data_IF_711213880516
#
_entry.id   IF_711213880516
#
_cell.length_a   1.000
_cell.length_b   1.000
_cell.length_c   1.000
_cell.angle_alpha   90.00
_cell.angle_beta   90.00
_cell.angle_gamma   90.00
#
_symmetry.space_group_name_H-M   'P 1'
#
loop_
_entity.id
_entity.type
_entity.pdbx_description
1 polymer ?
#
# COMPACT_ATOMS: atom_id res chain seq x y z
N UNK A 1 -1.19 17.30 8.10
CA UNK A 1 0.32 17.82 8.32
C UNK A 1 0.90 17.49 6.57
N UNK A 2 1.94 17.93 6.42
CA UNK A 2 2.50 18.25 4.79
C UNK A 2 2.78 16.63 4.26
N UNK A 3 1.80 16.06 3.96
CA UNK A 3 1.71 14.87 3.57
C UNK A 3 3.03 14.75 2.49
N UNK A 4 4.21 13.65 3.04
CA UNK A 4 5.04 13.51 2.03
C UNK A 4 4.69 12.56 0.72
N UNK A 5 3.43 12.23 0.60
CA UNK A 5 2.90 11.30 -0.24
C UNK A 5 2.42 11.96 -1.42
N UNK A 6 2.69 13.48 -1.03
CA UNK A 6 2.37 14.66 -2.22
C UNK A 6 3.76 15.12 -2.82
N UNK A 7 4.87 14.47 -2.88
CA UNK A 7 5.92 14.87 -3.31
C UNK A 7 6.51 13.62 -3.76
N UNK A 8 7.31 14.11 -5.61
CA UNK A 8 7.72 12.76 -6.34
C UNK A 8 9.22 11.91 -5.29
N UNK A 9 9.69 11.50 -5.73
CA UNK A 9 10.70 10.46 -4.78
C UNK A 9 11.75 11.34 -5.32
N UNK A 10 11.88 11.74 -6.45
CA UNK A 10 13.28 12.71 -6.89
C UNK A 10 13.48 13.85 -6.94
N UNK A 11 12.48 14.14 -5.85
CA UNK A 11 12.36 15.90 -5.56
C UNK A 11 12.51 15.73 -3.91
N UNK A 12 12.37 15.14 -3.56
CA UNK A 12 12.90 14.22 -1.84
C UNK A 12 13.81 14.94 -2.02
N UNK A 13 14.34 15.35 -0.18
CA UNK A 13 16.11 15.69 0.46
C UNK A 13 16.07 13.88 0.36
N UNK A 14 18.10 14.17 0.19
CA UNK A 14 18.66 13.30 0.44
C UNK A 14 18.43 12.07 1.84
N UNK A 15 18.19 12.48 3.34
CA UNK A 15 17.73 13.06 4.09
C UNK A 15 16.37 11.93 4.33
N UNK A 16 15.35 12.48 3.93
CA UNK A 16 14.03 12.00 3.23
C UNK A 16 14.40 10.52 2.80
N UNK A 17 15.00 10.56 1.55
CA UNK A 17 15.26 9.46 1.23
C UNK A 17 15.98 8.21 1.55
N UNK A 18 17.12 8.84 2.86
CA UNK A 18 17.87 7.75 3.07
C UNK A 18 16.92 6.52 4.74
N UNK A 19 15.92 7.86 4.93
CA UNK A 19 14.92 7.30 5.61
C UNK A 19 14.27 6.23 5.11
N UNK A 20 13.43 6.67 4.37
CA UNK A 20 12.39 5.97 3.30
C UNK A 20 13.29 4.65 3.56
N UNK A 21 14.35 4.68 2.57
CA UNK A 21 14.92 3.22 2.07
C UNK A 21 15.30 2.83 3.23
N UNK A 22 15.64 2.86 4.79
CA UNK A 22 15.76 2.24 6.09
C UNK A 22 14.51 1.90 6.39
N UNK A 23 13.24 2.43 5.96
CA UNK A 23 12.00 1.88 6.10
C UNK A 23 11.47 0.85 4.91
N UNK A 24 12.25 0.46 4.20
CA UNK A 24 12.19 -0.01 2.84
C UNK A 24 11.65 0.40 1.66
N UNK A 25 11.04 1.66 2.25
CA UNK A 25 10.56 2.72 0.98
C UNK A 25 11.51 3.27 -0.52
N UNK A 26 11.57 2.39 -1.23
CA UNK A 26 12.16 2.64 -2.59
C UNK A 26 11.58 3.80 -3.29
N UNK A 27 12.54 4.40 -4.79
CA UNK A 27 11.85 4.85 -5.85
C UNK A 27 10.76 4.51 -6.21
N UNK A 28 10.31 3.24 -6.01
CA UNK A 28 8.98 2.51 -6.71
C UNK A 28 7.85 2.11 -5.54
N UNK A 29 8.42 1.82 -4.72
CA UNK A 29 7.55 1.72 -3.41
C UNK A 29 6.62 3.35 -3.00
N UNK A 30 7.24 4.45 -2.87
CA UNK A 30 7.09 5.45 -2.77
C UNK A 30 6.41 5.97 -3.49
N UNK A 31 6.66 6.03 -5.18
CA UNK A 31 5.61 6.21 -5.89
C UNK A 31 4.36 5.60 -6.34
N UNK A 32 4.01 5.03 -4.98
CA UNK A 32 3.25 3.98 -5.07
C UNK A 32 3.03 1.96 -5.27
N UNK A 33 4.43 2.12 -5.66
CA UNK A 33 4.95 0.62 -6.04
C UNK A 33 5.61 -0.26 -5.81
N UNK A 34 5.33 -1.12 -4.87
CA UNK A 34 6.40 -1.76 -4.24
C UNK A 34 5.69 -2.17 -3.29
N UNK A 35 6.63 -3.53 -2.47
CA UNK A 35 6.78 -4.33 -1.06
C UNK A 35 7.42 -3.43 -0.07
N UNK A 36 6.51 -3.41 1.26
CA UNK A 36 6.87 -2.79 1.83
C UNK A 36 7.50 -3.96 3.68
N UNK A 37 8.65 -4.29 3.90
CA UNK A 37 8.97 -5.42 5.14
C UNK A 37 8.11 -4.83 5.98
N UNK A 38 7.91 -3.39 6.46
CA UNK A 38 7.27 -2.74 7.25
C UNK A 38 5.87 -3.09 7.34
N UNK A 39 5.21 -3.62 6.18
CA UNK A 39 3.53 -3.20 5.66
C UNK A 39 2.77 -4.12 6.73
N UNK A 40 2.05 -3.91 7.17
CA UNK A 40 0.71 -4.55 8.19
C UNK A 40 2.16 -5.03 9.33
N UNK A 41 3.08 -4.07 10.16
CA UNK A 41 3.64 -4.45 11.24
C UNK A 41 2.95 -2.99 12.17
N UNK A 42 2.56 -2.99 13.27
CA UNK A 42 2.37 -1.95 13.92
C UNK A 42 4.32 -1.23 14.40
N UNK A 43 3.70 0.14 14.63
CA UNK A 43 5.04 1.00 14.81
C UNK A 43 5.91 -0.21 16.24
N UNK A 44 5.31 -0.41 17.27
CA UNK A 44 5.92 -1.06 18.27
C UNK A 44 6.81 -2.28 17.52
N UNK A 45 6.75 -2.93 16.38
CA UNK A 45 7.01 -4.03 16.16
C UNK A 45 7.90 -3.65 15.10
N UNK A 46 8.04 -2.30 15.10
CA UNK A 46 9.71 -1.61 13.98
C UNK A 46 10.88 -1.80 14.81
N UNK A 47 11.90 -1.29 13.56
CA UNK A 47 13.43 -1.39 14.74
C UNK A 47 13.50 -0.09 14.94
N UNK A 48 13.81 0.47 16.18
CA UNK A 48 14.45 1.25 16.33
C UNK A 48 15.13 2.56 15.62
N UNK A 49 15.80 1.97 14.09
CA UNK A 49 16.17 2.37 13.14
C UNK A 49 15.03 3.07 12.07
N UNK A 50 13.72 2.02 11.58
CA UNK A 50 12.65 2.17 11.10
C UNK A 50 11.73 3.31 12.16
N UNK A 51 11.81 3.42 13.24
CA UNK A 51 11.00 4.53 14.32
C UNK A 51 11.52 5.74 13.79
N UNK A 52 12.76 5.53 13.64
CA UNK A 52 13.73 7.02 13.88
C UNK A 52 13.51 7.40 12.25
N UNK A 53 13.42 6.12 11.38
CA UNK A 53 13.24 6.97 9.61
C UNK A 53 12.05 7.57 9.62
N UNK A 54 10.46 6.72 10.14
CA UNK A 54 9.59 7.49 9.91
C UNK A 54 9.61 8.98 10.77
N UNK A 55 10.07 9.02 12.13
CA UNK A 55 9.98 10.51 12.34
C UNK A 55 10.70 11.30 11.71
N UNK A 56 11.66 11.44 11.09
CA UNK A 56 12.31 11.78 10.24
C UNK A 56 11.38 12.37 8.61
N UNK A 57 10.83 11.50 8.65
CA UNK A 57 9.18 11.68 7.42
C UNK A 57 8.46 12.06 8.29
N UNK A 58 8.58 12.55 9.33
CA UNK A 58 7.24 13.25 9.89
C UNK A 58 6.29 12.50 10.60
N UNK A 59 5.96 11.15 9.94
CA UNK A 59 5.45 9.78 10.61
C UNK A 59 5.74 9.79 12.20
N UNK A 60 4.34 9.53 13.16
CA UNK A 60 4.73 9.32 14.44
C UNK A 60 3.56 8.34 14.72
N UNK A 61 4.11 7.46 15.83
CA UNK A 61 3.04 6.61 16.28
C UNK A 61 1.89 6.06 15.70
N UNK A 62 1.09 7.20 16.08
CA UNK A 62 -0.35 7.71 15.84
C UNK A 62 -0.53 7.42 14.29
N UNK A 63 0.21 8.00 13.71
CA UNK A 63 0.17 8.30 12.20
C UNK A 63 0.54 6.93 11.38
N UNK A 64 1.12 6.07 12.03
CA UNK A 64 1.52 4.84 11.46
C UNK A 64 0.69 3.38 11.86
N UNK A 65 -0.03 3.84 12.85
CA UNK A 65 -0.83 2.78 13.70
C UNK A 65 -2.48 3.17 12.81
N UNK A 66 -2.76 4.71 12.89
CA UNK A 66 -3.71 4.99 11.88
C UNK A 66 -4.25 4.48 10.68
N UNK A 67 -2.56 4.22 9.80
CA UNK A 67 -2.57 4.41 7.94
C UNK A 67 -2.73 2.55 8.12
N UNK A 68 -3.57 2.15 9.14
CA UNK A 68 -3.55 0.22 8.73
C UNK A 68 -5.25 0.18 8.22
N UNK A 69 -5.07 1.55 7.36
CA UNK A 69 -6.54 1.63 6.40
C UNK A 69 -6.11 0.73 4.50
N UNK A 70 -5.03 -0.20 4.46
CA UNK A 70 -5.31 -1.31 3.65
C UNK A 70 -5.06 -1.05 1.99
N UNK A 71 -5.13 0.28 2.05
CA UNK A 71 -5.13 0.71 0.43
C UNK A 71 -4.01 0.85 -0.50
N UNK A 72 -3.30 0.49 0.27
CA UNK A 72 -1.97 1.24 -0.84
C UNK A 72 -1.60 1.45 -2.17
N UNK A 73 -2.18 0.82 -2.71
CA UNK A 73 -2.50 0.37 -4.01
C UNK A 73 -4.06 1.49 -4.85
N UNK A 74 -4.76 1.78 -4.06
CA UNK A 74 -6.58 2.12 -4.50
C UNK A 74 -5.73 4.04 -5.22
N UNK A 75 -5.22 4.45 -4.43
CA UNK A 75 -4.78 5.57 -5.05
C UNK A 75 -3.25 5.91 -6.43
N UNK A 76 -2.91 4.08 -6.75
CA UNK A 76 -1.95 4.21 -8.10
C UNK A 76 -2.69 4.32 -9.46
N UNK A 77 -2.17 5.00 -10.00
CA UNK A 77 -2.58 5.00 -11.65
C UNK A 77 -2.51 2.98 -12.34
N UNK A 78 -3.28 2.57 -12.88
CA UNK A 78 -2.91 1.11 -13.35
C UNK A 78 -1.74 1.22 -13.84
N UNK A 79 -1.59 1.97 -15.05
CA UNK A 79 -0.18 2.23 -15.38
C UNK A 79 1.23 2.23 -14.71
N UNK A 80 1.01 2.63 -13.68
CA UNK A 80 1.93 3.02 -12.61
C UNK A 80 1.98 1.35 -11.83
N UNK A 81 1.17 0.73 -11.69
CA UNK A 81 1.26 -0.67 -10.91
C UNK A 81 1.99 -1.81 -11.85
N UNK A 82 2.45 -2.33 -10.20
CA UNK A 82 3.68 -3.41 -10.79
C UNK A 82 2.95 -4.45 -11.19
N UNK A 83 3.89 -5.27 -12.31
CA UNK A 83 3.48 -6.56 -12.64
C UNK A 83 2.67 -7.24 -12.07
N UNK A 84 3.16 -7.69 -10.71
CA UNK A 84 2.69 -8.34 -9.74
C UNK A 84 1.37 -8.21 -9.20
N UNK A 85 1.02 -6.83 -9.16
CA UNK A 85 0.15 -5.68 -8.19
C UNK A 85 -1.22 -5.83 -9.06
N UNK A 86 -0.98 -5.53 -10.25
CA UNK A 86 -1.24 -6.29 -11.80
C UNK A 86 -1.94 -7.18 -12.19
N UNK A 87 -1.16 -8.02 -11.91
CA UNK A 87 -1.29 -9.86 -12.10
C UNK A 87 -2.25 -9.70 -11.10
N UNK A 88 -2.18 -9.41 -9.77
CA UNK A 88 -3.19 -9.68 -8.68
C UNK A 88 -4.49 -8.64 -8.81
N UNK A 89 -4.63 -7.50 -9.19
CA UNK A 89 -5.97 -6.87 -9.98
C UNK A 89 -6.28 -7.60 -11.04
N UNK A 90 -5.89 -8.29 -11.89
CA UNK A 90 -6.47 -9.13 -12.81
C UNK A 90 -7.05 -10.01 -12.21
N UNK A 91 -6.12 -10.53 -11.32
CA UNK A 91 -6.77 -11.83 -10.76
C UNK A 91 -8.21 -11.73 -9.63
N UNK A 92 -8.23 -10.85 -9.57
CA UNK A 92 -9.22 -9.98 -8.56
C UNK A 92 -10.17 -10.17 -9.17
N UNK A 93 -10.24 -9.61 -10.67
CA UNK A 93 -11.29 -9.08 -11.23
C UNK A 93 -10.84 -7.45 -12.16
N UNK A 94 -10.17 -7.06 -11.40
CA UNK A 94 -9.82 -5.64 -12.02
C UNK A 94 -9.40 -5.72 -12.90
N UNK A 95 -9.29 -4.70 -13.90
CA UNK A 95 -9.10 -4.30 -15.41
C UNK A 95 -8.81 -2.51 -14.63
N UNK A 96 -7.93 -2.08 -16.15
CA UNK A 96 -7.72 -0.60 -16.38
C UNK A 96 -8.85 0.78 -16.31
N UNK A 97 -10.31 0.09 -17.04
CA UNK A 97 -11.19 0.65 -17.12
C UNK A 97 -12.22 0.41 -15.74
N UNK A 98 -12.18 -0.72 -14.71
CA UNK A 98 -12.43 -0.65 -13.45
C UNK A 98 -11.79 -0.13 -12.46
N UNK A 99 -10.35 -0.33 -12.73
CA UNK A 99 -9.52 0.38 -11.66
C UNK A 99 -9.29 1.91 -11.48
N UNK A 100 -9.60 2.60 -12.93
CA UNK A 100 -9.23 3.93 -13.08
C UNK A 100 -10.83 4.73 -13.08
N UNK A 101 -11.59 4.01 -13.11
CA UNK A 101 -12.93 4.22 -13.27
C UNK A 101 -14.56 3.54 -12.06
N UNK A 102 -15.74 3.81 -11.77
CA UNK A 102 -16.76 3.63 -11.34
C UNK A 102 -17.01 1.80 -11.43
N UNK A 103 -16.27 1.20 -11.53
CA UNK A 103 -16.24 -0.28 -12.40
C UNK A 103 -16.41 -1.49 -11.20
N UNK A 104 -17.98 -1.76 -11.02
CA UNK A 104 -17.68 -3.04 -10.10
C UNK A 104 -17.45 -4.16 -10.81
N UNK A 105 -16.77 -5.20 -9.88
CA UNK A 105 -16.08 -6.37 -9.90
C UNK A 105 -16.62 -7.28 -9.70
N UNK A 106 -16.71 -8.51 -9.81
CA UNK A 106 -17.88 -10.01 -9.25
C UNK A 106 -17.59 -10.57 -8.06
N UNK A 107 -16.58 -9.92 -7.64
CA UNK A 107 -15.80 -10.08 -6.16
C UNK A 107 -16.29 -9.33 -5.33
N UNK A 108 -16.76 -8.01 -5.34
CA UNK A 108 -16.91 -7.08 -4.36
C UNK A 108 -18.44 -7.77 -3.83
N UNK A 109 -19.27 -8.31 -4.75
CA UNK A 109 -20.68 -9.10 -3.73
C UNK A 109 -20.40 -10.19 -3.02
N UNK A 110 -19.14 -10.37 -2.89
CA UNK A 110 -18.91 -11.69 -1.69
C UNK A 110 -18.24 -11.13 -0.86
N UNK A 111 -18.74 -12.02 -0.05
CA UNK A 111 -18.02 -12.03 1.43
C UNK A 111 -16.36 -12.54 1.41
N UNK A 112 -15.52 -12.03 2.31
CA UNK A 112 -14.13 -12.77 2.23
C UNK A 112 -13.98 -14.07 2.66
N UNK A 113 -14.84 -14.84 3.33
CA UNK A 113 -15.40 -16.27 3.36
C UNK A 113 -15.64 -16.89 2.22
N UNK A 114 -16.18 -16.13 1.05
CA UNK A 114 -16.61 -16.94 -0.34
C UNK A 114 -15.40 -16.54 -1.48
N UNK A 115 -14.31 -15.65 -1.01
CA UNK A 115 -13.50 -15.53 -1.69
C UNK A 115 -12.61 -16.87 -1.95
N UNK A 116 -12.24 -17.31 -3.32
CA UNK A 116 -11.43 -18.39 -3.50
C UNK A 116 -9.94 -18.06 -2.99
N UNK A 117 -9.06 -19.13 -2.70
CA UNK A 117 -7.40 -19.29 -2.27
C UNK A 117 -6.47 -17.83 -3.07
N UNK A 118 -7.10 -17.83 -4.24
CA UNK A 118 -6.70 -17.44 -5.17
C UNK A 118 -6.86 -15.61 -5.15
N UNK A 119 -8.53 -15.01 -4.93
CA UNK A 119 -8.47 -13.91 -4.75
C UNK A 119 -8.16 -13.12 -3.57
N UNK A 120 -8.24 -14.37 -2.53
CA UNK A 120 -7.95 -14.07 -1.19
C UNK A 120 -6.24 -13.61 -1.31
N UNK A 121 -5.62 -14.28 -1.74
CA UNK A 121 -4.02 -13.99 -2.26
C UNK A 121 -3.76 -12.34 -2.99
N UNK A 122 -4.66 -12.01 -4.09
CA UNK A 122 -4.26 -11.18 -4.84
C UNK A 122 -5.44 -9.70 -3.40
N UNK A 123 -6.41 -9.90 -2.76
CA UNK A 123 -6.75 -9.09 -2.03
C UNK A 123 -5.73 -8.88 -1.15
N UNK A 124 -4.94 -9.60 -0.77
CA UNK A 124 -3.98 -9.22 0.28
C UNK A 124 -2.79 -8.51 -0.07
N UNK A 125 -2.24 -9.04 -1.55
CA UNK A 125 -1.11 -8.40 -2.52
C UNK A 125 -1.82 -6.81 -2.58
N UNK A 126 -3.33 -6.80 -2.66
CA UNK A 126 -3.60 -5.49 -2.98
C UNK A 126 -3.83 -4.11 -1.63
N UNK A 127 -3.34 -5.27 -0.59
CA UNK A 127 -3.50 -4.30 0.70
C UNK A 127 -4.65 -4.61 1.26
N UNK A 128 -5.66 -4.94 0.58
CA UNK A 128 -7.28 -5.80 1.69
C UNK A 128 -6.57 -6.79 1.97
N UNK A 129 -7.15 -7.00 3.41
CA UNK A 129 -7.17 -7.96 4.71
C UNK A 129 -8.99 -8.52 5.28
N UNK A 130 -9.13 -9.45 5.41
CA UNK A 130 -10.24 -9.75 6.24
C UNK A 130 -11.06 -8.73 6.44
N UNK A 131 -10.74 -7.95 7.90
CA UNK A 131 -11.19 -6.84 8.54
C UNK A 131 -11.33 -5.52 7.87
N UNK A 132 -11.17 -4.91 7.07
CA UNK A 132 -11.02 -4.12 5.90
C UNK A 132 -11.77 -4.26 4.92
N UNK A 133 -12.08 -5.39 4.06
CA UNK A 133 -13.24 -6.04 3.29
C UNK A 133 -14.71 -6.10 3.57
N UNK A 134 -14.76 -6.63 5.17
CA UNK A 134 -15.83 -6.78 5.47
C UNK A 134 -16.58 -5.61 6.17
N UNK A 135 -16.12 -4.39 6.31
CA UNK A 135 -16.38 -3.17 6.87
C UNK A 135 -16.87 -2.03 6.26
#
# INVERSE_FOLDING_TARGET
MPSLTNQDWKDLEDSIKAAALTLGYDEAVWDGNGVLEVEGKDWEELTEEQQKAAEILGMDEDDWDEDDEGLRYEDVDWNKLLPEVKDAAINFGYTEETWEGDGEIEVEDKDWDELTDSEKAAALVLGYTEDTWED
#
